data_IF_468650909617
#
_entry.id   IF_468650909617
#
_cell.length_a   1.000
_cell.length_b   1.000
_cell.length_c   1.000
_cell.angle_alpha   90.00
_cell.angle_beta   90.00
_cell.angle_gamma   90.00
#
_symmetry.space_group_name_H-M   'P 1'
#
loop_
_entity.id
_entity.type
_entity.pdbx_description
1 polymer ?
#
# COMPACT_ATOMS: atom_id res chain seq x y z
N UNK A 1 9.36 -10.98 -33.71
CA UNK A 1 9.07 -12.53 -34.48
C UNK A 1 10.13 -13.51 -33.38
N UNK A 2 9.27 -14.30 -32.92
CA UNK A 2 9.51 -15.03 -31.80
C UNK A 2 10.39 -16.20 -31.01
N UNK A 3 10.66 -16.15 -29.81
CA UNK A 3 10.95 -16.96 -29.18
C UNK A 3 10.31 -16.65 -27.78
N UNK A 4 9.11 -17.71 -27.29
CA UNK A 4 8.73 -18.41 -26.75
C UNK A 4 9.79 -18.76 -25.73
N UNK A 5 10.05 -18.44 -25.02
CA UNK A 5 10.79 -19.12 -23.66
C UNK A 5 9.75 -19.74 -23.09
N UNK A 6 9.21 -20.64 -23.52
CA UNK A 6 8.60 -21.98 -22.12
C UNK A 6 9.48 -22.16 -21.10
N UNK A 7 9.76 -22.31 -19.89
CA UNK A 7 10.18 -23.15 -19.03
C UNK A 7 10.45 -22.92 -17.88
N UNK A 8 9.36 -21.91 -16.62
CA UNK A 8 9.21 -22.97 -15.71
C UNK A 8 7.41 -22.78 -14.89
N UNK A 9 7.23 -23.42 -15.06
CA UNK A 9 5.59 -23.90 -14.34
C UNK A 9 6.16 -23.88 -12.87
N UNK A 10 7.10 -22.72 -12.21
CA UNK A 10 6.93 -22.70 -10.33
C UNK A 10 5.70 -22.89 -10.42
N UNK A 11 5.38 -24.10 -10.07
CA UNK A 11 3.98 -24.06 -8.55
C UNK A 11 3.26 -22.78 -7.60
N UNK A 12 3.68 -21.47 -8.88
CA UNK A 12 4.08 -20.46 -7.23
C UNK A 12 2.73 -21.15 -6.42
N UNK A 13 3.33 -20.48 -5.11
CA UNK A 13 1.64 -20.39 -4.24
C UNK A 13 0.71 -19.36 -4.88
N UNK A 14 -0.62 -19.50 -4.36
CA UNK A 14 -2.07 -18.59 -4.35
C UNK A 14 -1.78 -17.66 -4.12
N UNK A 15 -0.79 -17.31 -2.75
CA UNK A 15 -0.65 -15.80 -2.86
C UNK A 15 0.42 -15.20 -3.78
N UNK A 16 1.61 -15.87 -4.37
CA UNK A 16 2.38 -15.57 -4.70
C UNK A 16 1.72 -14.82 -5.95
N UNK A 17 0.93 -15.34 -6.28
CA UNK A 17 0.37 -14.76 -7.50
C UNK A 17 -0.39 -13.48 -7.31
N UNK A 18 -1.10 -13.22 -6.32
CA UNK A 18 -1.57 -11.86 -5.45
C UNK A 18 -0.68 -10.54 -5.33
N UNK A 19 0.62 -11.41 -4.82
CA UNK A 19 1.47 -10.33 -4.34
C UNK A 19 1.81 -9.31 -5.87
N UNK A 20 2.45 -10.51 -6.90
CA UNK A 20 2.70 -9.96 -8.30
C UNK A 20 1.44 -8.90 -8.97
N UNK A 21 0.53 -9.28 -8.20
CA UNK A 21 -0.39 -8.29 -8.90
C UNK A 21 -0.51 -7.13 -8.64
N UNK A 22 -0.54 -7.04 -6.82
CA UNK A 22 -0.72 -6.06 -6.14
C UNK A 22 0.50 -5.26 -6.52
N UNK A 23 1.58 -5.96 -6.52
CA UNK A 23 3.18 -4.80 -7.31
C UNK A 23 2.68 -4.49 -8.18
N UNK A 24 2.28 -5.20 -9.30
CA UNK A 24 1.70 -4.88 -10.41
C UNK A 24 1.25 -3.12 -10.54
N UNK A 25 0.26 -2.96 -9.55
CA UNK A 25 -0.77 -1.66 -9.77
C UNK A 25 0.03 -0.43 -9.26
N UNK A 26 1.34 -0.30 -8.32
CA UNK A 26 2.14 0.60 -8.47
C UNK A 26 2.90 1.32 -9.51
N UNK A 27 2.75 2.48 -9.78
CA UNK A 27 2.77 3.50 -10.28
C UNK A 27 4.94 3.36 -10.26
N UNK A 28 5.56 3.36 -11.38
CA UNK A 28 7.06 3.61 -10.98
C UNK A 28 7.51 4.70 -10.26
N UNK A 29 8.33 4.88 -9.76
CA UNK A 29 9.04 6.36 -9.27
C UNK A 29 10.39 6.75 -10.24
N UNK A 30 9.72 6.62 -12.09
CA UNK A 30 10.63 7.34 -12.60
C UNK A 30 11.81 8.62 -12.09
N UNK A 31 13.09 7.83 -12.03
CA UNK A 31 14.07 8.88 -11.50
C UNK A 31 14.32 10.18 -13.23
N UNK A 32 13.26 11.10 -12.96
CA UNK A 32 13.46 11.80 -13.81
C UNK A 32 14.25 13.02 -12.98
N UNK A 33 15.10 13.51 -13.52
CA UNK A 33 15.75 14.71 -13.37
C UNK A 33 15.06 15.74 -12.54
N UNK A 34 14.03 15.68 -13.19
CA UNK A 34 12.75 16.98 -12.17
C UNK A 34 11.94 15.88 -11.46
N UNK A 35 11.25 16.71 -10.38
CA UNK A 35 10.00 16.16 -10.33
C UNK A 35 8.88 16.25 -10.85
N UNK A 36 8.53 15.70 -11.62
CA UNK A 36 7.29 15.62 -12.68
C UNK A 36 6.51 14.92 -11.76
N UNK A 37 5.13 15.67 -11.50
CA UNK A 37 4.11 15.02 -10.89
C UNK A 37 3.47 13.87 -12.23
N UNK A 38 3.77 12.58 -11.72
CA UNK A 38 3.15 11.45 -12.74
C UNK A 38 2.02 10.59 -12.03
N UNK A 39 1.31 10.27 -12.66
CA UNK A 39 -0.35 10.07 -12.20
C UNK A 39 0.15 8.20 -11.02
N UNK A 40 -0.33 8.89 -10.09
CA UNK A 40 0.47 7.38 -9.02
C UNK A 40 -0.39 6.51 -9.27
N UNK A 41 -1.57 6.17 -9.88
CA UNK A 41 -2.51 5.37 -10.23
C UNK A 41 -2.61 5.10 -11.76
N UNK A 42 -1.34 5.31 -12.42
CA UNK A 42 -1.28 4.94 -13.95
C UNK A 42 -1.68 3.42 -14.77
N UNK A 43 -1.42 2.52 -13.54
CA UNK A 43 -1.46 1.18 -13.87
C UNK A 43 -2.79 1.05 -14.03
N UNK A 44 -3.69 2.02 -13.10
CA UNK A 44 -4.96 1.74 -13.48
C UNK A 44 -5.51 2.72 -14.52
N UNK A 45 -5.28 3.14 -14.94
CA UNK A 45 -5.35 4.21 -16.47
C UNK A 45 -7.05 3.62 -17.28
N UNK A 46 -6.92 2.01 -17.30
CA UNK A 46 -8.00 1.57 -17.88
C UNK A 46 -9.22 1.84 -17.43
N UNK A 47 -9.83 1.84 -15.78
CA UNK A 47 -10.66 2.15 -14.90
C UNK A 47 -11.13 3.15 -14.98
N UNK A 48 -12.32 3.81 -14.98
CA UNK A 48 -13.10 5.26 -14.39
C UNK A 48 -12.32 6.03 -13.47
N UNK A 49 -12.00 6.90 -13.50
CA UNK A 49 -11.12 7.68 -12.20
C UNK A 49 -12.19 7.98 -11.21
N UNK A 50 -13.64 7.63 -10.83
CA UNK A 50 -14.81 8.13 -9.67
C UNK A 50 -14.16 6.39 -9.00
N UNK A 51 -14.17 5.45 -10.15
CA UNK A 51 -14.02 3.83 -9.65
C UNK A 51 -12.30 3.80 -9.11
N UNK A 52 -11.53 4.08 -9.27
CA UNK A 52 -10.05 4.20 -8.59
C UNK A 52 -10.01 5.44 -7.54
N UNK A 53 -10.70 6.42 -7.79
CA UNK A 53 -11.30 7.20 -6.42
C UNK A 53 -11.52 6.42 -5.28
N UNK A 54 -12.60 5.98 -5.82
CA UNK A 54 -13.41 5.14 -4.51
C UNK A 54 -12.84 4.07 -4.01
N UNK A 55 -11.82 2.90 -4.91
CA UNK A 55 -10.93 2.25 -4.15
C UNK A 55 -9.84 2.58 -3.74
N UNK A 56 -8.72 3.81 -3.78
CA UNK A 56 -8.09 4.50 -3.12
C UNK A 56 -8.50 5.08 -1.72
N UNK A 57 -9.85 5.76 -1.74
CA UNK A 57 -10.25 6.14 -0.48
C UNK A 57 -10.46 5.05 0.35
N UNK A 58 -11.12 3.43 -0.23
CA UNK A 58 -11.39 2.41 0.45
C UNK A 58 -10.19 1.65 1.05
N UNK A 59 -8.79 1.40 0.02
CA UNK A 59 -7.78 1.27 0.50
C UNK A 59 -6.66 1.78 1.06
N UNK A 60 -6.61 2.85 1.11
CA UNK A 60 -5.63 3.99 1.62
C UNK A 60 -5.67 5.33 1.95
N UNK A 61 -7.49 5.30 2.65
CA UNK A 61 -7.78 6.78 3.02
C UNK A 61 -7.02 8.31 2.36
N UNK A 62 -6.96 7.74 0.51
CA UNK A 62 -6.08 8.90 -0.28
C UNK A 62 -7.68 9.48 -1.20
N UNK A 63 -7.97 10.79 -0.21
CA UNK A 63 -9.02 11.23 -1.38
C UNK A 63 -8.59 12.07 -2.52
N UNK A 64 -9.44 11.75 -3.74
CA UNK A 64 -9.34 12.68 -5.05
C UNK A 64 -9.50 13.74 -5.04
N UNK A 65 -10.31 14.07 -3.95
CA UNK A 65 -11.70 15.28 -4.17
C UNK A 65 -11.19 16.19 -3.14
N UNK A 66 -11.33 17.44 -3.00
CA UNK A 66 -11.13 18.60 -1.72
C UNK A 66 -12.42 18.04 -0.85
N UNK A 67 -12.22 18.40 0.25
CA UNK A 67 -13.26 17.94 1.42
C UNK A 67 -14.63 18.58 1.04
N UNK A 68 -15.60 18.12 1.82
CA UNK A 68 -16.90 18.78 1.73
C UNK A 68 -17.02 20.43 2.13
N UNK A 69 -16.12 20.77 3.47
CA UNK A 69 -16.03 21.67 4.32
C UNK A 69 -15.47 22.88 2.87
N UNK A 70 -14.78 22.44 1.76
CA UNK A 70 -14.19 23.25 0.95
C UNK A 70 -15.05 23.10 -0.62
N UNK A 71 -16.05 22.07 -0.87
CA UNK A 71 -17.10 22.79 -1.83
C UNK A 71 -18.19 23.43 -1.18
N UNK A 72 -18.34 23.49 -0.04
CA UNK A 72 -19.58 24.40 0.77
C UNK A 72 -18.65 25.94 0.76
N UNK A 73 -17.80 26.06 0.98
CA UNK A 73 -17.04 27.25 1.31
C UNK A 73 -17.31 28.23 -0.97
N UNK A 74 -17.13 26.82 -1.60
CA UNK A 74 -17.10 27.90 -2.82
C UNK A 74 -18.92 27.60 -3.26
N UNK A 75 -19.29 27.09 -2.46
CA UNK A 75 -20.92 27.24 -2.99
C UNK A 75 -21.25 28.37 -3.17
N UNK A 76 -22.16 28.93 -4.05
CA UNK A 76 -22.59 30.26 -4.72
C UNK A 76 -21.39 31.08 -4.92
N UNK A 77 -19.95 30.90 -4.58
CA UNK A 77 -19.39 31.69 -4.80
C UNK A 77 -18.86 31.59 -6.43
N UNK A 78 -17.71 30.42 -6.32
CA UNK A 78 -16.96 30.03 -7.69
C UNK A 78 -18.32 28.60 -8.49
N UNK A 79 -18.61 27.97 -7.32
CA UNK A 79 -19.59 26.87 -7.68
C UNK A 79 -21.05 27.50 -7.65
N UNK A 80 -21.54 28.19 -9.08
CA UNK A 80 -22.80 27.80 -8.95
C UNK A 80 -23.75 27.14 -9.23
N UNK A 81 -25.18 26.98 -8.80
CA UNK A 81 -26.29 26.31 -8.88
C UNK A 81 -26.26 25.16 -10.63
N UNK A 82 -26.67 26.47 -11.55
CA UNK A 82 -26.49 25.71 -12.84
C UNK A 82 -24.98 25.41 -13.24
N UNK A 83 -23.71 24.97 -12.59
CA UNK A 83 -22.30 24.10 -12.49
C UNK A 83 -22.96 22.86 -12.09
N UNK A 84 -23.45 23.27 -10.72
CA UNK A 84 -24.37 21.86 -10.13
C UNK A 84 -25.08 20.68 -10.80
N UNK A 85 -26.59 21.76 -10.90
CA UNK A 85 -27.31 21.05 -12.30
C UNK A 85 -26.44 20.17 -13.43
N UNK A 86 -25.58 20.89 -14.16
CA UNK A 86 -24.93 20.47 -15.05
C UNK A 86 -24.49 19.39 -14.79
N UNK A 87 -23.60 19.26 -13.43
CA UNK A 87 -22.58 18.09 -13.71
C UNK A 87 -23.50 16.88 -12.88
N UNK A 88 -24.78 17.62 -11.88
CA UNK A 88 -25.47 15.91 -11.58
C UNK A 88 -26.07 15.58 -12.94
N UNK A 89 -26.45 16.25 -14.32
CA UNK A 89 -27.10 15.80 -15.75
C UNK A 89 -25.76 14.96 -15.61
N UNK A 90 -24.53 15.38 -16.02
CA UNK A 90 -23.79 14.78 -17.10
C UNK A 90 -23.15 13.73 -15.84
N UNK A 91 -23.61 13.23 -14.59
CA UNK A 91 -23.00 11.88 -13.80
C UNK A 91 -24.38 11.22 -13.93
N UNK A 92 -25.48 11.39 -14.75
CA UNK A 92 -26.91 10.94 -14.78
C UNK A 92 -27.01 10.51 -13.22
N UNK A 93 -26.83 11.17 -12.25
CA UNK A 93 -27.60 11.20 -11.04
C UNK A 93 -29.13 11.95 -10.69
N UNK A 94 -29.94 11.47 -10.35
CA UNK A 94 -31.21 11.38 -9.96
C UNK A 94 -31.90 13.05 -8.63
N UNK A 95 -30.85 13.09 -8.08
CA UNK A 95 -31.11 13.85 -7.01
C UNK A 95 -31.03 15.89 -7.63
N UNK A 96 -31.81 16.33 -6.67
CA UNK A 96 -31.55 18.09 -6.78
C UNK A 96 -30.53 18.46 -6.45
N UNK A 97 -30.18 19.48 -6.61
CA UNK A 97 -29.13 20.77 -6.11
C UNK A 97 -29.03 20.69 -4.97
N UNK A 98 -30.47 21.17 -4.07
CA UNK A 98 -30.38 21.35 -2.91
C UNK A 98 -29.85 20.03 -1.98
N UNK A 99 -30.49 18.80 -2.01
CA UNK A 99 -30.32 18.10 -1.93
C UNK A 99 -28.89 17.54 -1.76
N UNK A 100 -27.68 17.60 -3.39
CA UNK A 100 -26.44 17.28 -3.28
C UNK A 100 -25.70 18.10 -2.20
N UNK A 101 -26.50 19.36 -2.18
CA UNK A 101 -25.58 20.54 -0.78
C UNK A 101 -25.50 20.00 0.26
N UNK A 102 -26.92 19.35 0.52
CA UNK A 102 -27.35 19.01 2.19
C UNK A 102 -26.96 17.91 2.23
N UNK A 103 -25.99 17.02 1.27
CA UNK A 103 -25.40 16.01 1.66
C UNK A 103 -24.04 16.34 2.24
N UNK A 104 -23.53 17.19 1.48
CA UNK A 104 -21.98 17.88 1.80
C UNK A 104 -21.81 18.44 3.67
N UNK A 105 -23.16 18.65 4.23
CA UNK A 105 -23.33 18.78 5.47
C UNK A 105 -23.59 18.13 6.61
N UNK A 106 -23.48 16.87 6.01
CA UNK A 106 -23.42 15.49 7.14
C UNK A 106 -21.68 15.36 7.23
N UNK A 107 -21.45 14.50 8.58
CA UNK A 107 -20.75 13.65 8.67
C UNK A 107 -20.13 12.71 7.69
N UNK A 108 -19.33 12.98 7.11
CA UNK A 108 -18.26 11.86 6.27
C UNK A 108 -17.96 10.56 7.15
N UNK A 109 -18.50 9.40 7.56
CA UNK A 109 -17.66 8.24 7.97
C UNK A 109 -17.34 7.17 6.52
N UNK A 110 -16.58 8.09 5.77
CA UNK A 110 -15.93 7.03 4.43
C UNK A 110 -14.71 6.19 5.50
N UNK A 111 -15.26 4.63 5.60
CA UNK A 111 -14.09 3.58 5.78
C UNK A 111 -13.42 3.23 4.66
N UNK A 112 -12.49 3.27 5.73
CA UNK A 112 -10.75 2.71 4.71
C UNK A 112 -10.80 1.47 5.44
N UNK A 113 -9.58 0.67 4.67
CA UNK A 113 -9.44 -0.91 5.14
C UNK A 113 -7.93 -0.25 6.45
N UNK A 114 -8.12 -0.83 7.09
CA UNK A 114 -6.77 -1.17 8.18
C UNK A 114 -5.92 -2.30 7.78
N UNK A 115 -4.72 -1.88 8.30
CA UNK A 115 -3.79 -3.18 8.36
C UNK A 115 -3.89 -3.68 9.57
N UNK A 116 -3.51 -4.66 9.68
CA UNK A 116 -2.70 -5.11 10.74
C UNK A 116 -2.33 -4.61 12.42
N UNK A 117 -1.16 -4.05 11.10
CA UNK A 117 -0.41 -2.69 11.97
C UNK A 117 -0.90 -2.01 12.89
N UNK A 118 -1.92 -1.29 11.99
CA UNK A 118 -2.82 -0.09 12.22
C UNK A 118 -4.22 -0.47 13.03
N UNK A 119 -4.69 -1.79 13.16
CA UNK A 119 -5.26 -2.49 14.11
C UNK A 119 -4.50 -2.43 15.45
N UNK A 120 -3.32 -3.26 15.35
CA UNK A 120 -2.31 -3.34 16.28
C UNK A 120 -2.11 -1.96 17.13
N UNK A 121 -1.90 -0.89 16.32
CA UNK A 121 -2.04 0.09 17.37
C UNK A 121 -2.76 0.68 17.95
N UNK A 122 -3.94 0.71 17.16
CA UNK A 122 -5.40 1.49 17.74
C UNK A 122 -5.80 0.06 19.54
N UNK A 123 -5.46 -0.96 19.28
CA UNK A 123 -5.44 -2.00 20.37
C UNK A 123 -4.66 -2.15 21.86
N UNK A 124 -3.34 -1.61 20.83
CA UNK A 124 -1.83 -1.27 21.91
C UNK A 124 -2.07 0.11 22.27
N UNK A 125 -2.40 0.61 23.57
CA UNK A 125 -1.85 2.03 24.28
C UNK A 125 -0.75 2.11 25.13
N UNK A 126 0.38 1.86 24.66
CA UNK A 126 2.10 2.06 25.27
C UNK A 126 2.28 3.23 25.13
N UNK A 127 2.48 3.91 25.68
CA UNK A 127 2.68 5.49 26.03
C UNK A 127 4.31 5.53 25.36
N UNK A 128 5.14 4.81 25.83
CA UNK A 128 6.47 4.66 24.95
C UNK A 128 7.03 4.11 24.14
N UNK A 129 6.09 2.89 23.24
CA UNK A 129 6.45 2.49 22.21
C UNK A 129 5.97 3.18 20.63
N UNK A 130 6.78 3.19 20.04
CA UNK A 130 6.27 3.53 18.90
C UNK A 130 5.81 2.89 17.80
N UNK A 131 4.59 3.70 17.56
CA UNK A 131 3.39 2.63 16.28
C UNK A 131 3.62 1.86 15.84
N UNK A 132 2.96 0.67 15.47
CA UNK A 132 3.34 -0.24 14.65
C UNK A 132 3.04 0.34 13.11
N UNK A 133 2.74 0.64 12.79
CA UNK A 133 2.80 1.48 11.31
C UNK A 133 4.12 2.24 10.89
N UNK A 134 4.49 2.97 11.83
CA UNK A 134 5.65 3.86 11.95
C UNK A 134 6.69 3.47 12.36
N UNK A 135 6.85 2.22 12.95
CA UNK A 135 7.90 1.05 13.33
C UNK A 135 8.23 0.31 11.81
N UNK A 136 7.41 -0.02 11.42
CA UNK A 136 7.95 -0.51 10.10
C UNK A 136 8.23 0.24 8.76
N UNK A 137 7.06 1.36 9.16
CA UNK A 137 7.87 2.59 7.48
C UNK A 137 9.40 2.18 8.12
N UNK A 138 9.31 2.88 9.40
CA UNK A 138 10.94 3.34 9.42
C UNK A 138 12.35 2.51 9.30
N UNK A 139 11.89 1.42 10.22
CA UNK A 139 12.53 -0.19 9.67
C UNK A 139 12.71 -0.77 8.18
N UNK A 140 11.62 -0.25 7.47
CA UNK A 140 12.15 -0.91 6.32
C UNK A 140 12.94 0.58 5.52
N UNK A 141 12.62 1.85 6.34
CA UNK A 141 12.87 3.08 5.04
C UNK A 141 14.51 2.64 5.47
N UNK A 142 14.71 2.10 6.42
CA UNK A 142 16.47 2.80 6.84
C UNK A 142 17.34 0.84 6.62
N UNK A 143 16.65 0.29 6.37
CA UNK A 143 17.14 -0.88 5.25
C UNK A 143 17.34 -1.06 4.00
N UNK A 144 16.37 -0.51 3.84
CA UNK A 144 16.31 0.15 2.08
C UNK A 144 17.27 0.98 1.74
N UNK A 145 16.95 1.97 2.52
CA UNK A 145 18.54 3.07 1.92
C UNK A 145 19.52 2.68 2.14
N UNK A 146 19.90 1.62 2.80
CA UNK A 146 21.47 0.95 3.52
C UNK A 146 21.43 -0.12 2.09
N UNK A 147 20.49 -0.90 1.90
CA UNK A 147 20.73 -1.89 0.94
C UNK A 147 20.86 -1.06 -0.65
N UNK A 148 20.22 0.11 -0.92
CA UNK A 148 20.15 0.46 -2.35
C UNK A 148 21.74 1.32 -2.12
N UNK A 149 21.86 2.01 -1.39
CA UNK A 149 23.48 2.65 -0.96
C UNK A 149 24.61 1.91 -0.83
N UNK A 150 24.31 0.70 -0.40
CA UNK A 150 26.02 -0.36 0.22
C UNK A 150 25.56 -1.52 -0.18
N UNK A 151 24.70 -2.04 -1.44
CA UNK A 151 24.56 -3.84 -1.49
C UNK A 151 25.96 -4.71 -0.95
N UNK A 152 26.90 -4.10 -1.21
CA UNK A 152 28.32 -5.16 -0.88
C UNK A 152 28.35 -5.21 0.40
N UNK A 153 27.96 -4.61 1.90
CA UNK A 153 27.71 -4.68 2.81
C UNK A 153 26.97 -5.95 3.79
N UNK A 154 26.40 -6.46 2.62
CA UNK A 154 25.51 -7.33 3.14
C UNK A 154 26.19 -8.92 3.39
N UNK A 155 26.16 -9.90 4.04
CA UNK A 155 27.12 -10.91 4.04
C UNK A 155 26.88 -11.99 2.91
N UNK A 156 25.48 -11.53 2.50
CA UNK A 156 23.92 -12.74 1.26
C UNK A 156 25.29 -12.46 0.03
N UNK A 157 25.21 -13.54 -0.40
CA UNK A 157 26.18 -14.02 -1.69
C UNK A 157 25.11 -12.91 -2.85
N UNK A 158 25.87 -12.23 -3.63
CA UNK A 158 25.80 -11.09 -3.85
C UNK A 158 24.52 -11.45 -5.44
N UNK A 159 24.84 -13.01 -5.79
CA UNK A 159 24.33 -13.78 -6.79
C UNK A 159 22.88 -14.12 -6.53
N UNK A 160 22.44 -14.31 -5.52
CA UNK A 160 21.53 -14.47 -4.58
C UNK A 160 20.20 -13.90 -5.56
N UNK A 161 19.28 -14.28 -6.39
CA UNK A 161 18.03 -13.99 -6.80
C UNK A 161 17.35 -13.62 -5.71
N UNK A 162 17.72 -13.70 -4.34
CA UNK A 162 16.83 -13.46 -2.44
C UNK A 162 17.59 -12.31 -2.31
N UNK A 163 18.79 -12.00 -2.96
CA UNK A 163 19.40 -11.25 -1.35
C UNK A 163 18.59 -10.23 -0.73
N UNK A 164 17.91 -9.13 -1.40
CA UNK A 164 17.03 -8.29 -0.70
C UNK A 164 16.41 -8.84 0.39
N UNK A 165 15.95 -9.87 0.40
CA UNK A 165 14.87 -10.70 1.55
C UNK A 165 15.90 -11.02 2.84
N UNK A 166 16.90 -11.76 2.27
CA UNK A 166 17.93 -12.51 2.96
C UNK A 166 18.44 -11.27 3.53
N UNK A 167 18.94 -10.67 2.88
CA UNK A 167 19.78 -9.21 3.66
C UNK A 167 19.26 -9.10 4.93
N UNK A 168 17.72 -8.18 4.24
CA UNK A 168 16.84 -7.67 5.77
C UNK A 168 16.55 -8.75 6.36
N UNK A 169 16.42 -9.66 6.39
CA UNK A 169 16.08 -10.72 7.33
C UNK A 169 17.22 -10.87 8.53
N UNK A 170 18.71 -10.98 8.00
CA UNK A 170 20.11 -10.87 8.33
C UNK A 170 20.31 -9.65 9.33
N UNK A 171 19.29 -8.28 8.98
CA UNK A 171 19.64 -7.05 9.60
C UNK A 171 18.33 -7.65 10.89
N UNK A 172 17.47 -7.93 10.80
CA UNK A 172 16.00 -7.72 11.76
C UNK A 172 16.77 -8.96 12.97
N UNK A 173 17.20 -9.75 12.61
CA UNK A 173 17.52 -10.92 13.66
C UNK A 173 18.74 -10.54 14.41
N UNK A 174 19.33 -8.83 14.05
CA UNK A 174 20.52 -8.57 15.23
C UNK A 174 19.72 -7.04 15.46
N UNK A 175 19.02 -6.97 14.93
CA UNK A 175 18.31 -5.53 15.79
C UNK A 175 17.95 -5.09 16.98
N UNK A 176 18.72 -4.89 18.15
CA UNK A 176 17.91 -5.13 19.30
C UNK A 176 17.04 -3.14 19.34
N UNK A 177 17.59 -2.36 18.60
CA UNK A 177 16.57 -1.61 18.11
C UNK A 177 14.90 -1.49 18.23
N UNK A 178 14.85 -2.39 17.90
CA UNK A 178 13.58 -2.65 17.62
C UNK A 178 13.02 -3.17 18.49
N UNK A 179 13.30 -4.03 19.70
CA UNK A 179 13.13 -3.93 21.30
C UNK A 179 13.04 -3.10 21.74
N UNK A 180 13.82 -1.91 21.98
CA UNK A 180 13.63 -0.51 22.03
C UNK A 180 12.58 0.18 21.87
N UNK A 181 12.03 0.03 20.96
CA UNK A 181 11.30 0.89 19.85
C UNK A 181 9.66 0.24 20.16
N UNK A 182 9.52 -1.04 20.16
CA UNK A 182 8.48 -1.83 20.13
C UNK A 182 8.19 -2.43 21.90
N UNK A 183 9.56 -2.20 22.44
CA UNK A 183 8.82 -2.76 23.60
C UNK A 183 8.38 -4.29 23.87
N UNK A 184 9.05 -5.03 22.79
CA UNK A 184 8.81 -6.60 22.65
C UNK A 184 10.16 -7.03 21.85
N UNK A 185 10.66 -8.06 22.32
CA UNK A 185 11.35 -8.97 22.29
C UNK A 185 10.70 -9.18 20.56
N UNK A 186 11.53 -8.86 19.44
CA UNK A 186 10.77 -8.84 17.93
C UNK A 186 12.06 -9.99 17.71
N UNK A 187 13.53 -9.72 17.81
CA UNK A 187 14.61 -10.31 17.92
C UNK A 187 14.09 -11.71 17.73
N UNK A 188 13.73 -12.34 18.49
CA UNK A 188 13.09 -13.88 18.73
C UNK A 188 11.75 -14.33 17.85
N UNK A 189 11.49 -13.27 17.41
CA UNK A 189 10.30 -13.79 16.26
C UNK A 189 10.49 -13.86 15.20
N UNK A 190 11.95 -12.69 15.05
CA UNK A 190 12.26 -12.69 13.63
C UNK A 190 13.28 -14.35 13.49
N UNK A 191 13.61 -14.63 14.45
CA UNK A 191 14.72 -15.57 14.21
C UNK A 191 13.66 -16.87 13.87
N UNK A 192 12.16 -16.89 14.08
CA UNK A 192 11.50 -18.06 13.27
C UNK A 192 11.09 -17.97 12.07
N UNK A 193 11.39 -16.18 11.68
CA UNK A 193 10.83 -16.10 9.76
C UNK A 193 12.01 -17.56 8.99
N UNK A 194 11.34 -17.75 7.91
CA UNK A 194 12.34 -18.52 6.93
C UNK A 194 13.29 -18.04 6.21
N UNK A 195 14.23 -18.58 5.82
CA UNK A 195 15.26 -18.02 4.76
C UNK A 195 15.02 -17.52 3.40
N UNK A 196 14.02 -18.87 3.27
CA UNK A 196 13.25 -18.77 1.56
C UNK A 196 12.01 -17.89 1.73
N UNK A 197 11.80 -16.82 0.92
CA UNK A 197 10.98 -16.23 0.85
C UNK A 197 9.43 -16.85 0.08
N UNK A 198 9.65 -17.77 -0.66
CA UNK A 198 8.78 -18.57 -0.74
C UNK A 198 8.14 -19.66 0.56
N UNK A 199 8.95 -19.90 1.28
CA UNK A 199 8.26 -20.45 2.91
C UNK A 199 7.50 -19.26 3.53
N UNK A 200 8.49 -18.49 3.79
CA UNK A 200 7.49 -16.88 4.12
C UNK A 200 5.70 -16.94 3.45
N UNK A 201 5.72 -16.79 2.23
CA UNK A 201 4.30 -16.56 1.53
C UNK A 201 3.67 -18.29 2.07
N UNK A 202 4.21 -19.11 2.23
CA UNK A 202 2.99 -20.59 2.30
C UNK A 202 2.86 -20.13 3.42
N UNK A 203 3.44 -19.83 4.95
CA UNK A 203 3.45 -19.83 6.04
C UNK A 203 1.87 -18.47 6.07
N UNK A 204 2.28 -17.44 5.75
CA UNK A 204 1.35 -16.18 5.46
C UNK A 204 0.25 -16.80 4.92
N UNK A 205 0.33 -16.92 3.88
CA UNK A 205 -1.22 -17.96 3.17
C UNK A 205 -1.97 -18.78 3.98
N UNK A 206 -1.67 -19.87 5.07
CA UNK A 206 -1.83 -19.85 6.04
C UNK A 206 -2.74 -19.03 6.91
N UNK A 207 -2.05 -18.34 7.15
CA UNK A 207 -2.65 -16.98 8.13
C UNK A 207 -3.64 -16.40 7.64
N UNK A 208 -3.49 -16.01 6.18
CA UNK A 208 -4.48 -15.34 5.64
C UNK A 208 -5.67 -16.48 5.53
N UNK A 209 -5.48 -17.39 4.80
CA UNK A 209 -6.91 -18.52 4.66
C UNK A 209 -7.88 -18.37 6.03
N UNK A 210 -7.44 -18.43 7.41
CA UNK A 210 -7.64 -18.71 8.44
C UNK A 210 -8.66 -17.74 8.57
N UNK A 211 -9.00 -16.00 8.71
CA UNK A 211 -9.36 -15.53 8.78
C UNK A 211 -10.20 -14.62 7.22
N UNK A 212 -9.56 -14.56 6.08
CA UNK A 212 -9.96 -14.59 5.14
C UNK A 212 -10.08 -15.28 3.73
N UNK A 213 -11.06 -16.03 3.00
CA UNK A 213 -11.28 -16.51 1.92
C UNK A 213 -10.82 -16.05 0.20
N UNK A 214 -11.36 -14.68 0.46
CA UNK A 214 -12.06 -13.78 -0.64
C UNK A 214 -10.94 -13.74 -1.13
N UNK A 215 -10.13 -13.79 -2.53
CA UNK A 215 -9.31 -13.40 -3.20
C UNK A 215 -9.20 -12.15 -3.60
N UNK A 216 -10.07 -11.52 -3.58
CA UNK A 216 -10.13 -9.65 -4.28
C UNK A 216 -9.87 -8.96 -2.51
N UNK A 217 -10.59 -9.85 -1.63
CA UNK A 217 -9.87 -8.72 -0.59
C UNK A 217 -8.76 -9.42 0.15
N UNK A 218 -7.99 -10.33 -0.78
CA UNK A 218 -6.83 -10.56 -0.24
C UNK A 218 -5.65 -9.58 -0.65
N UNK A 219 -5.85 -9.62 -2.39
CA UNK A 219 -5.46 -8.68 -2.94
C UNK A 219 -5.01 -7.42 -2.68
N UNK A 220 -6.34 -6.93 -2.26
CA UNK A 220 -7.16 -5.38 -2.07
C UNK A 220 -5.88 -5.11 -0.74
N UNK A 221 -5.27 -6.27 0.44
CA UNK A 221 -4.90 -6.26 1.48
C UNK A 221 -3.76 -5.75 1.38
N UNK A 222 -3.26 -6.79 0.21
CA UNK A 222 -1.94 -6.50 -0.32
C UNK A 222 -1.56 -5.50 -0.86
N UNK A 223 -2.23 -4.53 -2.06
CA UNK A 223 -2.53 -3.35 -2.33
C UNK A 223 -2.65 -2.45 -1.24
N UNK A 224 -3.47 -2.10 -0.32
CA UNK A 224 -3.06 -1.31 1.36
C UNK A 224 -1.88 -1.27 1.87
N UNK A 225 -1.43 -2.28 2.26
CA UNK A 225 -0.04 -2.63 2.63
C UNK A 225 1.21 -2.02 1.72
N UNK A 226 1.08 -1.82 0.17
CA UNK A 226 2.25 -2.04 -0.45
C UNK A 226 1.92 0.21 -0.46
N UNK A 227 0.83 0.62 -0.18
CA UNK A 227 0.09 1.97 -0.26
C UNK A 227 0.84 2.44 1.01
N UNK A 228 0.99 2.07 2.05
CA UNK A 228 1.78 2.54 3.30
C UNK A 228 3.25 2.39 2.97
N UNK A 229 3.79 1.95 1.94
CA UNK A 229 5.40 2.23 1.14
C UNK A 229 5.37 2.91 0.21
N UNK A 230 4.39 3.50 -0.43
CA UNK A 230 4.34 4.08 -1.66
C UNK A 230 5.41 4.37 -2.19
N UNK A 231 6.18 4.99 -1.71
CA UNK A 231 8.31 5.54 -1.93
C UNK A 231 9.13 4.81 -2.18
N UNK A 232 9.31 3.69 -1.67
CA UNK A 232 9.97 2.28 -1.55
C UNK A 232 9.48 1.46 -2.59
N UNK A 233 7.94 1.09 -2.91
CA UNK A 233 6.85 0.25 -3.97
C UNK A 233 7.31 0.92 -4.54
N UNK A 234 7.22 2.50 -5.35
CA UNK A 234 7.84 3.03 -6.48
C UNK A 234 9.04 2.84 -6.74
N UNK A 235 9.90 3.06 -6.11
CA UNK A 235 11.51 2.53 -6.09
C UNK A 235 11.52 1.23 -6.93
N UNK A 236 10.97 0.10 -6.03
CA UNK A 236 11.11 -1.00 -6.49
C UNK A 236 10.29 -1.63 -8.26
N UNK A 237 9.33 -0.99 -8.26
CA UNK A 237 8.44 -0.92 -9.54
C UNK A 237 9.19 -0.08 -10.82
N UNK A 238 10.29 0.72 -10.57
CA UNK A 238 11.13 1.29 -11.19
C UNK A 238 12.59 0.22 -12.07
N UNK A 239 13.30 -0.51 -10.75
CA UNK A 239 14.08 -1.29 -10.64
C UNK A 239 13.91 -2.49 -11.96
#
# INVERSE_FOLDING_TARGET
MNAVSMLAQQTGSKLQSLVEQAASQIAPAWPLDQMIAVNPWWPKRQHHFADVCAEQQLLAGTSCLMTADWYLAQWQQQIQPAHLQQALHEAELQITVDEAVAVLSQPDDLRHWQSLAQLLSEQTHRQSALPWPQLIQQQLSQFMGLYYQYPERFSVAAASNQHSYQSWLSVVRQDKGLQVLSGINLTTLFATLPVEPSALLQQLECWLESWCADEQAKLAYLENLLQSLSGWAGWQAWL
#
